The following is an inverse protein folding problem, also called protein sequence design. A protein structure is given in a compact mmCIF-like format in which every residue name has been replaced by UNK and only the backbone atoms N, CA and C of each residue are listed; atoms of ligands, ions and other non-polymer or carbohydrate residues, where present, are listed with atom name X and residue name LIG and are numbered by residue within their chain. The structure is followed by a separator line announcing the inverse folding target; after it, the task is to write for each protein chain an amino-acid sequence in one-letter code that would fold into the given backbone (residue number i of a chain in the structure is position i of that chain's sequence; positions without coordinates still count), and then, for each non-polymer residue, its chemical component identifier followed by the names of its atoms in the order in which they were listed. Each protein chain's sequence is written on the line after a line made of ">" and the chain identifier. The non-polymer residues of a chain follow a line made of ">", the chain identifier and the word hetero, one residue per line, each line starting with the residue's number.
data_IF_056788899198
#
_entry.id   IF_056788899198
#
_cell.length_a   1.000
_cell.length_b   1.000
_cell.length_c   1.000
_cell.angle_alpha   90.00
_cell.angle_beta   90.00
_cell.angle_gamma   90.00
#
_symmetry.space_group_name_H-M   'P 1'
#
loop_
_entity.id
_entity.type
_entity.pdbx_description
1 polymer ?
#
# COMPACT_ATOMS: atom_id res chain seq x y z
N UNK A 1 20.88 45.80 29.17
CA UNK A 1 21.40 44.42 29.70
C UNK A 1 20.64 44.42 30.98
N UNK A 2 20.19 43.67 31.31
CA UNK A 2 19.47 42.97 32.44
C UNK A 2 19.11 41.24 32.25
N UNK A 3 20.00 40.34 32.46
CA UNK A 3 20.57 38.65 32.65
C UNK A 3 19.26 38.68 33.47
N UNK A 4 18.49 38.10 33.76
CA UNK A 4 17.84 37.92 35.16
C UNK A 4 17.65 36.60 34.72
N UNK A 5 18.89 35.75 35.26
CA UNK A 5 18.87 34.41 35.97
C UNK A 5 17.81 33.76 36.28
N UNK A 6 16.82 32.62 35.75
CA UNK A 6 15.94 32.66 36.43
C UNK A 6 16.67 31.04 36.92
N UNK A 7 16.20 31.01 38.25
CA UNK A 7 16.57 30.01 39.13
C UNK A 7 16.41 28.48 39.16
N UNK A 8 17.09 27.54 38.37
CA UNK A 8 17.06 25.90 38.09
C UNK A 8 16.19 24.76 38.99
N UNK A 9 14.83 25.78 39.86
CA UNK A 9 15.09 25.02 40.89
C UNK A 9 13.54 24.56 40.86
N UNK A 10 12.60 25.41 40.05
CA UNK A 10 11.15 25.27 40.11
C UNK A 10 10.82 23.94 38.86
N UNK A 11 11.71 22.65 38.18
CA UNK A 11 11.74 21.85 37.78
C UNK A 11 11.51 20.48 38.07
N UNK A 12 11.58 20.85 39.40
CA UNK A 12 11.60 19.45 40.35
C UNK A 12 10.17 18.88 40.71
N UNK A 13 9.33 19.64 40.89
CA UNK A 13 8.15 19.74 41.89
C UNK A 13 6.40 19.21 40.90
N UNK A 14 6.65 19.44 39.75
CA UNK A 14 5.44 18.81 38.70
C UNK A 14 5.49 17.52 38.25
N UNK A 15 4.20 17.01 38.88
CA UNK A 15 4.41 15.58 39.07
C UNK A 15 3.90 15.27 37.24
N UNK A 16 5.00 14.61 36.40
CA UNK A 16 5.07 14.63 34.94
C UNK A 16 3.63 14.04 34.74
N UNK A 17 2.58 14.82 34.08
CA UNK A 17 1.10 14.70 33.51
C UNK A 17 1.44 13.98 32.27
N UNK A 18 0.55 12.95 31.99
CA UNK A 18 0.42 12.62 30.58
C UNK A 18 0.06 13.50 29.77
N UNK A 19 0.45 13.79 28.83
CA UNK A 19 -0.15 14.88 27.70
C UNK A 19 -1.43 14.42 26.65
N UNK A 20 -1.72 13.01 26.94
CA UNK A 20 -2.90 12.32 26.19
C UNK A 20 -4.01 12.65 27.48
N UNK A 21 -4.32 11.90 28.70
CA UNK A 21 -5.45 12.17 29.46
C UNK A 21 -4.87 12.71 30.52
N UNK A 22 -3.84 13.53 31.07
CA UNK A 22 -3.80 13.83 32.54
C UNK A 22 -3.16 13.65 33.44
N UNK A 23 -3.58 12.39 33.03
CA UNK A 23 -2.72 10.61 34.39
C UNK A 23 -1.43 10.93 34.36
N UNK A 24 -0.74 10.33 35.37
CA UNK A 24 0.49 10.04 36.40
C UNK A 24 0.99 9.53 35.11
N UNK A 25 2.47 10.73 34.72
CA UNK A 25 3.19 9.60 33.25
C UNK A 25 4.71 8.81 34.18
N UNK A 26 4.61 7.73 33.32
CA UNK A 26 5.55 6.93 33.79
C UNK A 26 6.75 7.40 33.06
N UNK A 27 6.48 8.69 32.34
CA UNK A 27 8.04 9.22 31.63
C UNK A 27 8.04 9.28 29.83
N UNK A 28 8.80 9.63 29.11
CA UNK A 28 8.62 9.56 27.50
C UNK A 28 8.76 8.47 26.87
N UNK A 29 7.72 8.15 25.87
CA UNK A 29 6.95 7.06 25.46
C UNK A 29 6.43 7.47 23.81
N UNK A 30 7.26 6.55 23.19
CA UNK A 30 6.71 6.86 21.65
C UNK A 30 6.80 9.19 21.35
N UNK A 31 7.83 9.05 21.68
CA UNK A 31 8.09 11.22 21.54
C UNK A 31 7.57 11.81 22.16
N UNK A 32 6.75 11.75 23.43
CA UNK A 32 5.74 12.33 24.31
C UNK A 32 5.84 11.83 25.41
N UNK A 33 6.05 12.67 26.61
CA UNK A 33 5.56 12.74 28.06
C UNK A 33 3.32 12.26 28.07
N UNK A 34 3.90 10.56 28.21
CA UNK A 34 2.71 9.86 28.69
C UNK A 34 2.43 8.64 30.01
N UNK A 35 1.41 8.41 30.43
CA UNK A 35 1.00 7.41 31.32
C UNK A 35 1.24 5.86 30.36
N UNK A 36 1.36 5.14 31.21
CA UNK A 36 1.73 3.77 30.18
C UNK A 36 0.19 3.38 29.84
N UNK A 37 -0.98 3.50 30.04
CA UNK A 37 -2.35 3.18 29.65
C UNK A 37 -2.19 3.85 28.13
N UNK A 38 -2.11 5.46 28.14
CA UNK A 38 -1.66 5.46 26.69
C UNK A 38 -0.69 5.49 25.59
N UNK A 39 0.23 4.72 26.54
CA UNK A 39 1.62 4.07 25.60
C UNK A 39 1.34 2.62 25.20
N UNK A 40 0.34 2.07 26.28
CA UNK A 40 0.01 0.39 26.18
C UNK A 40 -0.95 0.68 24.93
N UNK A 41 -2.20 1.65 24.82
CA UNK A 41 -2.74 1.86 23.96
C UNK A 41 -2.17 2.52 22.41
N UNK A 42 -1.48 3.01 22.23
CA UNK A 42 -0.77 3.37 21.26
C UNK A 42 -0.14 2.46 20.38
N UNK A 43 0.79 1.89 21.29
CA UNK A 43 1.26 0.59 20.73
C UNK A 43 0.32 -0.25 20.28
N UNK A 44 -0.49 -0.74 20.73
CA UNK A 44 -1.62 -1.75 20.54
C UNK A 44 -2.34 -1.20 19.23
N UNK A 45 -2.75 0.00 19.07
CA UNK A 45 -3.42 0.44 18.37
C UNK A 45 -2.92 0.73 16.71
N UNK A 46 -1.73 0.74 16.92
CA UNK A 46 -0.75 1.08 16.05
C UNK A 46 -0.06 -0.66 15.07
N UNK A 47 0.15 -1.30 16.03
CA UNK A 47 0.44 -2.98 15.61
C UNK A 47 -0.90 -3.41 14.87
N UNK A 48 -2.07 -3.62 15.52
CA UNK A 48 -3.08 -4.42 15.11
C UNK A 48 -3.57 -3.25 14.07
N UNK A 49 -3.33 -2.14 13.52
CA UNK A 49 -3.59 -1.41 12.48
C UNK A 49 -5.30 -0.76 12.93
N UNK A 50 -5.55 -0.54 14.23
CA UNK A 50 -6.59 -0.58 14.41
C UNK A 50 -7.30 0.93 13.85
N UNK A 51 -8.69 0.59 13.15
CA UNK A 51 -9.40 2.02 12.30
C UNK A 51 -10.57 1.31 13.76
N UNK A 52 -10.51 3.03 14.60
CA UNK A 52 -11.42 2.55 15.44
C UNK A 52 -12.73 4.31 14.54
N UNK A 53 -14.03 3.96 15.27
CA UNK A 53 -15.18 4.92 14.96
C UNK A 53 -15.90 6.12 15.67
N UNK A 54 -16.12 7.08 16.05
CA UNK A 54 -16.65 7.37 16.92
C UNK A 54 -18.19 7.09 17.23
N UNK A 55 -18.49 6.60 18.11
CA UNK A 55 -20.19 6.20 18.24
C UNK A 55 -20.99 7.91 19.24
N UNK A 56 -20.17 8.64 19.19
CA UNK A 56 -20.89 10.11 20.33
C UNK A 56 -21.65 10.61 18.84
N UNK A 57 -23.03 11.69 19.62
CA UNK A 57 -23.20 12.50 18.66
C UNK A 57 -22.26 14.12 18.26
N UNK A 58 -21.68 14.07 19.26
CA UNK A 58 -21.07 15.35 18.93
C UNK A 58 -19.18 14.81 17.96
N UNK A 59 -19.50 14.37 17.13
CA UNK A 59 -18.87 13.57 15.83
C UNK A 59 -17.55 14.11 16.58
N UNK A 60 -16.69 12.97 17.34
CA UNK A 60 -15.28 13.11 17.74
C UNK A 60 -14.66 14.18 18.41
N UNK A 61 -15.59 14.73 19.24
CA UNK A 61 -15.15 15.53 20.38
C UNK A 61 -15.18 14.57 21.67
N UNK A 62 -15.67 13.67 22.09
CA UNK A 62 -15.42 12.80 22.78
C UNK A 62 -14.44 13.63 24.33
N UNK A 63 -14.24 13.31 25.87
CA UNK A 63 -13.20 14.25 26.30
C UNK A 63 -12.22 12.82 26.49
N UNK A 64 -11.48 13.07 26.37
CA UNK A 64 -9.76 12.14 27.00
C UNK A 64 -9.38 12.54 28.24
N UNK A 65 -9.36 11.95 29.50
CA UNK A 65 -9.17 12.29 30.60
C UNK A 65 -8.76 10.86 31.42
N UNK A 66 -7.95 10.86 32.92
CA UNK A 66 -8.14 9.41 33.09
C UNK A 66 -9.30 8.47 33.48
N UNK A 67 -10.47 9.16 33.66
CA UNK A 67 -11.80 8.44 33.98
C UNK A 67 -12.59 8.09 32.42
N UNK A 68 -12.45 8.93 31.31
CA UNK A 68 -13.14 8.93 30.56
C UNK A 68 -12.28 8.62 28.95
N UNK A 69 -11.20 8.18 29.36
CA UNK A 69 -10.02 7.53 27.92
C UNK A 69 -10.39 6.16 27.18
N UNK A 70 -11.07 5.37 28.20
CA UNK A 70 -11.47 4.04 27.49
C UNK A 70 -13.02 4.24 26.71
N UNK A 71 -14.14 5.38 26.89
CA UNK A 71 -15.35 5.01 26.55
C UNK A 71 -14.88 5.68 24.86
N UNK A 72 -14.02 6.58 24.16
CA UNK A 72 -13.94 6.48 22.70
C UNK A 72 -12.62 6.26 22.43
N UNK A 73 -12.24 5.26 21.81
CA UNK A 73 -10.60 4.47 21.33
C UNK A 73 -10.42 5.03 20.27
N UNK A 74 -11.96 5.67 19.47
CA UNK A 74 -11.36 7.14 18.13
C UNK A 74 -10.58 8.53 18.89
N UNK A 75 -11.47 9.42 19.83
CA UNK A 75 -11.13 10.04 20.19
C UNK A 75 -9.74 10.12 20.92
N UNK A 76 -9.36 8.93 21.65
CA UNK A 76 -7.89 8.79 22.32
C UNK A 76 -7.00 8.56 21.74
N UNK A 77 -7.05 7.78 20.37
CA UNK A 77 -6.06 7.61 19.84
C UNK A 77 -6.09 8.48 18.38
N UNK A 78 -6.83 9.51 18.01
CA UNK A 78 -6.47 10.76 17.72
C UNK A 78 -5.97 11.84 18.69
N UNK A 79 -5.73 11.67 19.43
CA UNK A 79 -5.48 12.68 20.76
C UNK A 79 -4.27 12.23 20.82
N UNK A 80 -3.50 11.12 20.58
CA UNK A 80 -2.20 10.58 20.51
C UNK A 80 -1.65 11.07 19.82
N UNK A 81 -2.19 10.81 18.57
CA UNK A 81 -1.83 11.63 17.27
C UNK A 81 -1.39 13.17 17.29
N UNK A 82 -2.36 13.62 17.79
CA UNK A 82 -2.25 15.01 17.73
C UNK A 82 -1.28 15.66 18.74
N UNK A 83 -1.24 14.83 19.87
CA UNK A 83 -0.21 15.54 21.29
C UNK A 83 1.41 14.98 20.29
N UNK A 84 1.34 14.41 19.42
CA UNK A 84 2.91 14.26 18.49
C UNK A 84 3.51 13.03 18.85
N UNK A 85 2.68 11.47 19.41
CA UNK A 85 3.04 10.03 19.43
C UNK A 85 3.41 9.54 18.26
N UNK A 86 4.76 9.23 18.21
CA UNK A 86 5.53 8.52 16.84
C UNK A 86 5.02 7.41 16.58
N UNK A 87 4.23 7.37 15.36
CA UNK A 87 3.88 5.56 15.21
C UNK A 87 5.31 5.03 14.62
N UNK A 88 6.22 5.72 13.86
CA UNK A 88 7.17 4.82 13.67
C UNK A 88 8.02 4.66 14.18
N UNK A 89 8.24 5.15 15.63
CA UNK A 89 8.35 4.50 16.79
C UNK A 89 8.25 3.33 17.55
N UNK A 90 7.10 2.64 17.06
CA UNK A 90 6.45 1.21 17.50
C UNK A 90 7.14 0.28 16.74
N UNK A 91 8.13 -0.27 17.40
CA UNK A 91 8.90 -1.68 16.60
C UNK A 91 7.59 -2.76 16.64
N UNK A 92 7.65 -3.09 15.56
CA UNK A 92 7.26 -4.35 14.13
C UNK A 92 7.88 -5.33 15.90
N UNK A 93 7.39 -6.36 16.29
CA UNK A 93 7.69 -7.31 17.35
C UNK A 93 8.67 -7.78 17.08
N UNK A 94 9.58 -7.68 18.09
CA UNK A 94 10.62 -8.55 18.36
C UNK A 94 9.99 -10.35 18.66
N UNK A 95 9.61 -10.83 17.43
CA UNK A 95 9.08 -12.63 17.35
C UNK A 95 9.74 -12.95 18.30
N UNK A 96 9.11 -13.75 18.99
CA UNK A 96 9.65 -15.08 19.96
C UNK A 96 10.94 -15.35 19.06
N UNK A 97 11.72 -16.24 19.82
CA UNK A 97 12.77 -17.05 18.61
C UNK A 97 12.09 -18.08 18.18
N UNK A 98 11.40 -18.12 16.59
CA UNK A 98 11.11 -18.66 16.03
C UNK A 98 12.35 -18.94 15.07
N UNK A 99 12.95 -20.06 15.57
CA UNK A 99 14.01 -20.66 14.68
C UNK A 99 14.03 -20.26 13.40
N UNK A 100 14.74 -19.64 12.63
CA UNK A 100 14.44 -18.97 11.29
C UNK A 100 15.08 -20.36 10.36
N UNK A 101 13.71 -21.00 10.20
CA UNK A 101 14.01 -22.04 9.20
C UNK A 101 13.92 -21.02 8.22
N UNK A 102 14.89 -21.47 7.07
CA UNK A 102 15.07 -20.69 5.51
C UNK A 102 14.02 -20.31 4.48
N UNK A 103 13.33 -20.70 5.28
CA UNK A 103 12.60 -19.85 4.15
C UNK A 103 11.61 -18.56 4.18
N UNK A 104 12.01 -17.73 5.39
CA UNK A 104 11.62 -16.59 5.59
C UNK A 104 12.67 -15.28 5.56
N UNK A 105 14.27 -15.77 5.42
CA UNK A 105 14.89 -14.93 4.40
C UNK A 105 14.76 -14.84 3.03
N UNK A 106 14.22 -15.94 2.59
CA UNK A 106 13.77 -15.39 1.07
C UNK A 106 12.90 -14.91 0.30
N UNK A 107 11.88 -14.95 1.23
CA UNK A 107 10.78 -13.97 1.73
C UNK A 107 10.87 -12.01 0.95
N UNK A 108 11.99 -11.33 2.39
CA UNK A 108 11.91 -10.27 2.55
C UNK A 108 13.05 -9.83 1.68
N UNK A 109 14.18 -10.38 1.40
CA UNK A 109 15.03 -10.67 0.21
C UNK A 109 14.47 -10.22 -1.13
N UNK A 110 12.81 -10.17 -1.33
CA UNK A 110 12.60 -10.08 -2.58
C UNK A 110 12.36 -9.02 -2.67
N UNK A 111 12.21 -7.87 -1.79
CA UNK A 111 11.19 -6.74 -1.53
C UNK A 111 12.06 -5.49 -2.60
N UNK A 112 13.85 -5.73 -2.79
CA UNK A 112 14.36 -5.36 -3.74
C UNK A 112 14.56 -5.98 -5.27
N UNK A 113 14.65 -6.79 -4.87
CA UNK A 113 14.95 -7.64 -5.46
C UNK A 113 13.74 -8.74 -6.73
N UNK A 114 12.94 -8.34 -7.82
CA UNK A 114 12.13 -8.75 -8.70
C UNK A 114 12.32 -8.06 -10.36
N UNK A 115 12.66 -7.16 -10.47
CA UNK A 115 13.33 -6.70 -11.47
C UNK A 115 14.97 -7.00 -12.00
N UNK A 116 15.32 -7.57 -10.84
CA UNK A 116 16.89 -8.00 -11.00
C UNK A 116 17.21 -9.70 -11.01
N UNK A 117 15.87 -10.20 -10.54
CA UNK A 117 16.27 -12.09 -10.54
C UNK A 117 14.80 -12.29 -11.71
N UNK A 118 14.59 -11.60 -12.62
CA UNK A 118 14.13 -11.86 -14.17
C UNK A 118 14.90 -12.39 -15.15
N UNK A 119 15.27 -13.71 -15.54
CA UNK A 119 16.09 -13.39 -16.38
C UNK A 119 15.67 -13.29 -17.51
N UNK A 120 16.49 -12.27 -18.62
CA UNK A 120 15.95 -11.49 -19.86
C UNK A 120 15.06 -12.61 -21.40
N UNK A 121 14.87 -13.37 -20.36
CA UNK A 121 14.32 -14.71 -21.15
C UNK A 121 12.89 -14.57 -21.07
N UNK A 122 12.35 -14.43 -20.35
CA UNK A 122 11.09 -14.18 -20.31
C UNK A 122 10.47 -12.80 -20.85
N UNK A 123 9.90 -12.47 -22.06
CA UNK A 123 9.70 -10.96 -22.47
C UNK A 123 9.23 -9.81 -21.43
N UNK A 124 9.51 -8.81 -22.19
CA UNK A 124 9.48 -7.67 -20.93
C UNK A 124 7.92 -7.13 -20.56
N UNK A 125 7.48 -7.39 -19.27
CA UNK A 125 6.15 -7.29 -19.05
C UNK A 125 5.75 -5.58 -18.62
N UNK A 126 5.29 -4.77 -18.86
CA UNK A 126 4.65 -3.37 -18.88
C UNK A 126 3.87 -3.55 -17.91
N UNK A 127 4.10 -2.93 -16.34
CA UNK A 127 3.16 -2.37 -15.28
C UNK A 127 2.18 -1.07 -15.85
N UNK A 128 0.92 -1.11 -16.01
CA UNK A 128 0.83 -0.22 -16.91
C UNK A 128 -1.14 0.15 -15.85
N UNK A 129 -1.40 1.47 -16.52
CA UNK A 129 -2.68 1.61 -15.81
C UNK A 129 -3.38 1.49 -17.11
N UNK A 130 -4.67 1.23 -16.94
CA UNK A 130 -6.03 1.00 -18.02
C UNK A 130 -5.84 2.25 -18.79
N UNK A 131 -5.97 3.55 -18.48
CA UNK A 131 -5.92 4.56 -19.07
C UNK A 131 -4.45 4.69 -20.08
N UNK A 132 -3.39 4.17 -20.07
CA UNK A 132 -2.29 4.17 -20.79
C UNK A 132 -2.45 3.28 -22.03
N UNK A 133 -3.39 2.37 -21.67
CA UNK A 133 -3.60 1.46 -22.92
C UNK A 133 -4.75 1.59 -23.72
N UNK A 134 -5.49 2.49 -23.13
CA UNK A 134 -6.49 3.63 -23.88
C UNK A 134 -6.12 4.25 -24.80
N UNK A 135 -5.21 5.10 -24.63
CA UNK A 135 -4.65 6.37 -24.91
C UNK A 135 -3.90 6.00 -25.81
N UNK A 136 -3.14 4.33 -26.27
CA UNK A 136 -1.86 4.03 -26.92
C UNK A 136 -2.50 3.38 -28.45
N UNK A 137 -2.11 4.61 -29.15
CA UNK A 137 -3.40 4.47 -30.72
C UNK A 137 -1.80 3.78 -31.87
N UNK A 138 -1.14 3.24 -31.20
CA UNK A 138 0.37 2.72 -32.26
C UNK A 138 -0.28 0.93 -32.38
N UNK A 139 -0.01 0.58 -33.82
CA UNK A 139 -0.08 -0.78 -34.18
C UNK A 139 0.61 -1.35 -34.44
N UNK A 140 1.20 -2.11 -32.50
CA UNK A 140 2.39 -2.86 -32.25
C UNK A 140 2.26 -3.46 -31.03
N UNK A 141 3.37 -3.84 -30.54
CA UNK A 141 4.19 -4.06 -29.13
C UNK A 141 3.15 -2.72 -28.65
N UNK A 142 3.14 -2.64 -26.95
CA UNK A 142 2.92 -1.85 -25.97
C UNK A 142 4.18 -0.76 -25.99
N UNK A 143 4.76 0.68 -26.41
CA UNK A 143 5.58 1.55 -26.29
C UNK A 143 5.25 2.56 -24.77
N UNK A 144 6.63 2.42 -24.16
CA UNK A 144 6.89 4.05 -23.16
C UNK A 144 8.14 4.37 -22.96
N UNK A 145 8.03 5.53 -23.54
CA UNK A 145 9.56 6.55 -24.01
C UNK A 145 10.16 5.95 -25.43
N UNK A 146 9.63 5.08 -26.19
CA UNK A 146 10.69 4.42 -27.50
C UNK A 146 11.13 3.14 -27.09
N UNK A 147 10.43 2.67 -25.43
CA UNK A 147 10.82 1.01 -24.92
C UNK A 147 9.84 0.47 -25.48
N UNK A 148 9.71 -0.89 -25.84
CA UNK A 148 8.69 -1.87 -26.45
C UNK A 148 8.59 -2.88 -25.22
N UNK A 149 7.92 -3.21 -24.80
CA UNK A 149 6.96 -4.35 -24.03
C UNK A 149 6.23 -5.32 -24.68
N UNK A 150 6.62 -6.66 -24.40
CA UNK A 150 5.97 -8.04 -25.43
C UNK A 150 4.33 -8.26 -24.88
N UNK A 151 4.09 -7.49 -23.13
CA UNK A 151 3.31 -7.76 -22.39
C UNK A 151 3.19 -7.19 -21.44
N UNK A 152 2.16 -6.64 -20.76
CA UNK A 152 1.28 -5.67 -19.58
C UNK A 152 0.71 -6.20 -18.92
N UNK A 153 0.97 -5.79 -17.62
CA UNK A 153 0.33 -5.95 -16.20
C UNK A 153 -0.42 -4.92 -15.76
N UNK A 154 -1.30 -5.67 -15.46
CA UNK A 154 -2.70 -4.29 -15.35
C UNK A 154 -3.33 -5.14 -13.64
N UNK A 155 -3.07 -4.28 -12.67
CA UNK A 155 -4.54 -4.34 -11.10
C UNK A 155 -5.49 -3.17 -11.23
N UNK A 156 -6.89 -4.14 -11.53
CA UNK A 156 -7.74 -3.74 -11.46
C UNK A 156 -9.17 -4.57 -11.06
N UNK A 157 -10.02 -3.83 -10.98
CA UNK A 157 -11.39 -4.54 -10.58
C UNK A 157 -12.13 -5.52 -11.73
N UNK A 158 -12.44 -6.78 -11.54
CA UNK A 158 -13.23 -7.18 -12.26
C UNK A 158 -14.85 -6.86 -11.84
N UNK A 159 -15.36 -6.38 -12.91
CA UNK A 159 -16.66 -5.53 -13.05
C UNK A 159 -18.02 -6.39 -13.67
N UNK A 160 -17.66 -7.25 -14.80
CA UNK A 160 -18.29 -8.23 -15.42
C UNK A 160 -17.36 -9.65 -15.90
N UNK A 161 -18.12 -10.72 -16.09
CA UNK A 161 -17.38 -11.92 -16.75
C UNK A 161 -18.75 -12.75 -17.72
N UNK A 162 -18.29 -12.52 -18.99
CA UNK A 162 -19.19 -13.16 -20.07
C UNK A 162 -18.50 -14.26 -20.17
N UNK A 163 -18.97 -15.23 -19.93
CA UNK A 163 -18.58 -16.61 -20.25
C UNK A 163 -19.33 -17.25 -21.44
N UNK A 164 -18.11 -17.57 -22.46
CA UNK A 164 -18.54 -18.89 -23.66
C UNK A 164 -18.15 -19.97 -23.93
N UNK A 165 -17.73 -20.73 -24.49
CA UNK A 165 -17.86 -22.00 -24.72
C UNK A 165 -15.69 -22.04 -24.71
N UNK A 166 -15.85 -21.05 -25.90
CA UNK A 166 -13.85 -20.42 -26.24
C UNK A 166 -13.33 -19.57 -25.58
N UNK A 167 -14.02 -18.92 -24.63
CA UNK A 167 -13.84 -17.61 -23.81
C UNK A 167 -13.90 -17.20 -22.98
N UNK A 168 -13.41 -16.32 -22.08
CA UNK A 168 -14.18 -15.48 -20.49
C UNK A 168 -13.62 -14.35 -20.66
N UNK A 169 -14.71 -13.40 -21.78
CA UNK A 169 -14.72 -11.99 -21.79
C UNK A 169 -14.80 -11.45 -20.56
N UNK A 170 -13.96 -10.45 -19.90
CA UNK A 170 -13.98 -9.38 -18.78
C UNK A 170 -13.86 -8.52 -18.71
N UNK A 171 -14.71 -7.53 -17.82
CA UNK A 171 -14.82 -6.18 -18.01
C UNK A 171 -13.99 -5.71 -16.46
N UNK A 172 -13.06 -4.94 -16.90
CA UNK A 172 -11.82 -4.71 -15.96
C UNK A 172 -11.85 -3.19 -15.91
N UNK A 173 -11.72 -2.46 -14.45
CA UNK A 173 -11.83 -0.96 -13.94
C UNK A 173 -10.52 -1.04 -12.90
N UNK A 174 -9.70 -0.37 -13.01
CA UNK A 174 -8.55 0.60 -12.03
C UNK A 174 -8.60 1.32 -11.92
N UNK A 175 -10.03 2.65 -11.86
CA UNK A 175 -10.50 3.79 -11.76
C UNK A 175 -9.77 4.65 -12.89
N UNK A 176 -8.81 4.37 -13.74
CA UNK A 176 -8.13 5.80 -14.51
C UNK A 176 -8.78 5.10 -15.59
N UNK A 177 -9.54 3.85 -16.51
CA UNK A 177 -10.22 3.68 -17.33
C UNK A 177 -11.16 2.09 -17.13
N UNK A 178 -11.84 1.78 -18.60
CA UNK A 178 -12.35 0.56 -18.31
C UNK A 178 -11.97 -0.43 -19.47
N UNK A 179 -11.62 -1.77 -19.09
CA UNK A 179 -11.29 -2.01 -20.56
C UNK A 179 -11.87 -3.60 -20.76
N UNK A 180 -11.91 -4.23 -21.90
CA UNK A 180 -12.50 -5.41 -21.72
C UNK A 180 -11.72 -6.19 -22.38
N UNK A 181 -10.98 -7.49 -21.50
CA UNK A 181 -9.87 -8.94 -21.51
C UNK A 181 -11.05 -9.63 -22.35
N UNK A 182 -10.37 -10.28 -23.08
CA UNK A 182 -10.21 -11.80 -23.19
C UNK A 182 -9.42 -12.93 -22.96
N UNK A 183 -10.00 -13.90 -22.00
CA UNK A 183 -8.98 -14.95 -21.42
C UNK A 183 -9.66 -16.23 -22.67
N UNK A 184 -8.94 -17.17 -23.39
CA UNK A 184 -9.29 -18.11 -24.20
C UNK A 184 -9.19 -19.39 -23.44
N UNK A 185 -10.10 -20.50 -23.06
CA UNK A 185 -10.09 -21.43 -22.91
C UNK A 185 -9.19 -22.81 -23.31
N UNK A 186 -8.54 -23.78 -22.61
CA UNK A 186 -7.63 -24.02 -23.26
C UNK A 186 -8.06 -25.65 -23.50
N UNK A 187 -9.11 -26.15 -22.30
CA UNK A 187 -9.82 -27.58 -22.80
C UNK A 187 -10.48 -27.66 -21.39
N UNK A 188 -11.44 -28.36 -21.53
CA UNK A 188 -12.32 -28.67 -20.04
C UNK A 188 -10.99 -29.10 -18.38
N UNK A 189 -11.46 -27.98 -17.98
CA UNK A 189 -10.29 -28.08 -16.40
C UNK A 189 -9.80 -26.54 -16.41
N UNK A 190 -10.15 -25.95 -17.08
CA UNK A 190 -9.42 -24.70 -16.78
C UNK A 190 -10.52 -23.58 -15.65
N UNK A 191 -10.37 -24.04 -14.52
CA UNK A 191 -11.08 -22.75 -13.64
C UNK A 191 -10.23 -21.58 -13.48
N UNK A 192 -10.61 -20.40 -13.89
CA UNK A 192 -10.24 -19.24 -13.83
C UNK A 192 -11.28 -18.84 -12.03
N UNK A 193 -10.27 -18.55 -10.88
CA UNK A 193 -10.86 -18.56 -10.01
C UNK A 193 -10.98 -16.76 -9.67
N UNK A 194 -11.67 -16.35 -10.26
CA UNK A 194 -11.77 -14.99 -10.58
C UNK A 194 -13.06 -14.71 -9.96
N UNK A 195 -12.86 -13.63 -9.14
CA UNK A 195 -14.39 -13.27 -8.03
C UNK A 195 -14.76 -11.95 -8.85
N UNK A 196 -15.64 -11.62 -9.01
CA UNK A 196 -16.58 -10.62 -9.42
C UNK A 196 -16.32 -9.39 -8.29
N UNK A 197 -15.77 -8.01 -8.51
CA UNK A 197 -16.17 -7.04 -8.11
C UNK A 197 -14.52 -7.08 -6.61
N UNK A 198 -13.52 -8.13 -6.83
CA UNK A 198 -12.51 -8.14 -6.44
C UNK A 198 -11.56 -7.34 -7.30
N UNK A 199 -10.35 -7.54 -7.06
CA UNK A 199 -9.32 -6.88 -7.58
C UNK A 199 -8.22 -7.90 -7.95
N UNK A 200 -7.96 -7.95 -9.18
CA UNK A 200 -6.75 -9.27 -9.83
C UNK A 200 -5.67 -8.67 -10.56
N UNK A 201 -4.91 -9.43 -10.48
CA UNK A 201 -3.83 -8.61 -11.71
C UNK A 201 -4.06 -9.49 -12.70
N UNK A 202 -4.16 -8.67 -14.02
CA UNK A 202 -4.31 -9.20 -15.20
C UNK A 202 -2.86 -9.19 -15.53
N UNK A 203 -2.47 -10.04 -16.46
CA UNK A 203 -1.33 -10.34 -17.74
C UNK A 203 -2.09 -10.49 -19.11
N UNK A 204 -1.35 -10.03 -19.82
CA UNK A 204 -2.21 -10.06 -21.05
C UNK A 204 -1.31 -8.96 -22.34
N UNK A 205 -1.44 -9.28 -23.54
CA UNK A 205 -1.16 -8.48 -24.92
C UNK A 205 -2.10 -7.73 -24.96
N UNK A 206 -2.29 -6.42 -25.51
CA UNK A 206 -3.11 -5.42 -26.37
C UNK A 206 -2.81 -5.61 -27.78
N UNK A 207 -4.21 -6.33 -28.24
CA UNK A 207 -4.42 -6.45 -29.66
C UNK A 207 -4.86 -5.30 -30.58
N UNK A 208 -4.95 -5.08 -31.84
CA UNK A 208 -4.67 -3.96 -32.78
C UNK A 208 -6.17 -3.05 -32.16
N UNK A 209 -7.34 -4.08 -31.98
CA UNK A 209 -8.41 -3.47 -31.28
C UNK A 209 -8.91 -3.07 -30.22
N UNK A 210 -7.60 -2.35 -29.44
CA UNK A 210 -7.44 -1.92 -27.83
C UNK A 210 -8.55 -3.20 -27.13
N UNK A 211 -8.27 -4.14 -27.52
CA UNK A 211 -8.88 -5.49 -26.70
C UNK A 211 -7.72 -6.11 -26.20
N UNK A 212 -7.70 -6.62 -24.74
CA UNK A 212 -6.81 -6.95 -23.98
C UNK A 212 -6.67 -8.63 -23.99
N UNK A 213 -5.90 -9.00 -24.36
CA UNK A 213 -5.83 -10.75 -24.88
C UNK A 213 -5.11 -10.98 -23.66
N UNK A 214 -6.16 -11.79 -22.22
CA UNK A 214 -5.60 -11.92 -21.32
C UNK A 214 -4.33 -13.41 -21.17
N UNK A 215 -3.96 -13.69 -20.87
CA UNK A 215 -2.87 -14.83 -20.66
C UNK A 215 -3.15 -15.42 -19.32
N UNK A 216 -3.17 -14.59 -18.28
CA UNK A 216 -3.36 -14.67 -16.37
C UNK A 216 -4.03 -13.69 -15.80
N UNK A 217 -4.67 -14.25 -15.40
CA UNK A 217 -5.66 -13.17 -13.95
C UNK A 217 -5.67 -14.16 -12.54
N UNK A 218 -4.91 -13.19 -11.59
CA UNK A 218 -4.34 -13.58 -10.34
C UNK A 218 -5.20 -12.74 -9.74
N UNK A 219 -5.90 -13.12 -7.93
CA UNK A 219 -7.10 -12.92 -7.39
C UNK A 219 -5.90 -12.09 -6.39
N UNK A 220 -6.27 -10.78 -6.20
CA UNK A 220 -5.43 -9.92 -5.39
C UNK A 220 -5.90 -10.22 -4.00
N UNK A 221 -4.72 -10.67 -2.97
CA UNK A 221 -5.39 -10.96 -1.58
C UNK A 221 -5.03 -10.09 -0.14
N UNK A 222 -4.20 -9.46 -0.79
CA UNK A 222 -3.46 -8.02 -0.19
C UNK A 222 -3.41 -6.66 -0.88
N UNK A 223 -4.27 -5.47 0.06
CA UNK A 223 -4.53 -4.37 -0.51
C UNK A 223 -3.19 -3.99 -1.17
N UNK A 224 -2.23 -4.31 -0.11
CA UNK A 224 -0.14 -4.23 -0.47
C UNK A 224 0.09 -4.13 -2.33
N UNK A 225 -0.69 -5.40 -2.66
CA UNK A 225 -0.31 -5.54 -4.10
C UNK A 225 -0.93 -4.39 -5.46
N UNK A 226 -1.58 -3.75 -4.45
CA UNK A 226 -2.42 -2.77 -5.93
C UNK A 226 -1.61 -1.26 -5.43
N UNK A 227 -1.19 -1.20 -3.67
CA UNK A 227 0.14 0.20 -4.00
C UNK A 227 0.96 0.02 -4.84
N UNK A 228 1.45 -1.52 -4.77
CA UNK A 228 2.98 -1.85 -5.17
C UNK A 228 2.85 -1.84 -6.81
N UNK A 229 1.63 -2.53 -7.45
CA UNK A 229 1.22 -1.84 -8.64
C UNK A 229 1.73 -0.35 -8.82
N UNK A 230 1.06 0.55 -8.70
CA UNK A 230 1.27 1.76 -8.59
C UNK A 230 2.34 2.75 -8.46
N UNK A 231 3.00 2.03 -7.64
CA UNK A 231 4.43 2.07 -7.49
C UNK A 231 5.13 1.65 -9.03
N UNK A 232 5.19 0.51 -8.86
CA UNK A 232 5.84 -0.08 -10.18
C UNK A 232 5.56 0.74 -11.35
N UNK A 233 4.37 0.69 -11.87
CA UNK A 233 4.21 1.71 -13.06
C UNK A 233 4.49 3.29 -13.18
N UNK A 234 4.99 4.02 -11.73
CA UNK A 234 5.48 5.52 -12.24
C UNK A 234 6.74 5.06 -12.27
N UNK A 235 7.82 3.94 -11.64
CA UNK A 235 8.80 3.77 -11.54
C UNK A 235 9.56 3.28 -12.32
N UNK A 236 8.64 2.06 -13.46
CA UNK A 236 9.02 1.61 -15.27
C UNK A 236 9.32 2.78 -16.02
N UNK A 237 8.22 4.13 -15.93
CA UNK A 237 8.02 5.47 -16.63
C UNK A 237 9.07 6.26 -16.49
N UNK A 238 9.28 6.27 -14.47
CA UNK A 238 10.74 7.44 -14.74
C UNK A 238 11.71 7.12 -15.21
N UNK A 239 12.16 5.81 -15.23
CA UNK A 239 13.57 4.95 -15.44
C UNK A 239 13.63 5.58 -16.77
N UNK A 240 11.95 4.84 -17.66
CA UNK A 240 12.00 4.59 -19.49
C UNK A 240 12.33 6.30 -19.89
N UNK A 241 11.92 6.93 -18.90
CA UNK A 241 12.46 8.62 -19.68
C UNK A 241 13.47 8.60 -19.31
N UNK A 242 14.23 8.87 -17.96
CA UNK A 242 15.96 9.01 -17.65
C UNK A 242 16.34 8.46 -19.30
N UNK A 243 16.52 7.00 -19.37
CA UNK A 243 16.96 6.86 -20.41
C UNK A 243 16.98 7.14 -21.77
N UNK A 244 15.79 7.79 -22.41
CA UNK A 244 15.66 8.21 -23.20
C UNK A 244 15.95 9.96 -23.58
N UNK A 245 16.18 10.27 -22.37
CA UNK A 245 16.69 11.83 -22.05
C UNK A 245 18.41 11.69 -22.36
N UNK A 246 19.17 10.29 -21.62
CA UNK A 246 20.34 10.12 -21.42
C UNK A 246 20.86 9.61 -23.16
N UNK A 247 20.10 8.99 -24.09
CA UNK A 247 20.47 8.67 -25.34
C UNK A 247 20.31 10.13 -26.35
N UNK A 248 19.18 11.19 -25.95
CA UNK A 248 19.06 12.45 -26.91
C UNK A 248 19.54 13.21 -27.07
N UNK A 249 20.52 13.43 -25.47
CA UNK A 249 21.57 14.40 -25.06
C UNK A 249 22.74 14.02 -24.82
N UNK A 250 23.41 12.90 -25.36
CA UNK A 250 24.27 12.69 -25.99
C UNK A 250 24.99 12.84 -26.99
N UNK A 251 24.38 13.39 -28.13
CA UNK A 251 24.88 13.98 -29.38
C UNK A 251 25.23 15.48 -29.38
#
# INVERSE_FOLDING_TARGET
>A
MANRHIPNDFYLLSPRKCMVCGDHSSGKHYGIQCCDGCSCFFKRSIRKRKIYLCVAVAKGQCPVDKLRRNWCPNCRFRKCLSMGMNAASVQIERGSRVTVTPKLKAENARVGSWLADKKPEEGLIAPVLIKQLLDFDESGNFQIYGKTFDMVCVCAIVRLIERTWSKIKCTLDDHTGRITGDYWLKGEGDTMDMVLNRYATIYGKMSQDKLLTVYKILPIKDSYEIIRHSLDVLYVRYKALSDFCKSTYRK
#
